data_IF_844493336011
#
_entry.id   IF_844493336011
#
_cell.length_a   1.000
_cell.length_b   1.000
_cell.length_c   1.000
_cell.angle_alpha   90.00
_cell.angle_beta   90.00
_cell.angle_gamma   90.00
#
_symmetry.space_group_name_H-M   'P 1'
#
loop_
_entity.id
_entity.type
_entity.pdbx_description
1 polymer ?
#
# COMPACT_ATOMS: atom_id res chain seq x y z
N UNK A 1 -5.36 -5.24 3.95
CA UNK A 1 -4.28 -5.45 2.93
C UNK A 1 -3.06 -5.64 3.30
N UNK A 2 -2.12 -5.48 2.68
CA UNK A 2 -0.60 -5.69 3.08
C UNK A 2 -0.18 -4.95 4.27
N UNK A 3 -0.40 -4.07 5.05
CA UNK A 3 -0.02 -3.48 5.88
C UNK A 3 -0.60 -4.18 7.43
N UNK A 4 -1.95 -4.80 7.44
CA UNK A 4 -2.57 -5.51 8.42
C UNK A 4 -2.12 -7.03 8.55
N UNK A 5 -1.65 -7.30 7.61
CA UNK A 5 -0.62 -8.49 7.84
C UNK A 5 0.79 -8.71 7.73
N UNK A 6 0.89 -7.31 7.98
CA UNK A 6 2.52 -6.85 7.72
C UNK A 6 2.72 -6.79 9.73
N UNK A 7 1.61 -6.04 10.24
CA UNK A 7 1.56 -6.14 11.94
C UNK A 7 1.79 -7.45 12.73
N UNK A 8 1.04 -8.44 12.12
CA UNK A 8 1.04 -10.25 12.10
C UNK A 8 2.30 -10.91 11.96
N UNK A 9 3.20 -9.94 11.72
CA UNK A 9 4.51 -10.69 11.53
C UNK A 9 4.86 -11.79 12.46
N UNK A 10 4.94 -11.84 13.61
CA UNK A 10 5.23 -13.50 14.49
C UNK A 10 4.39 -14.45 13.92
N UNK A 11 3.12 -14.25 13.79
CA UNK A 11 2.22 -15.19 13.22
C UNK A 11 1.27 -15.31 11.99
N UNK A 12 2.41 -14.92 11.00
CA UNK A 12 1.89 -15.03 9.70
C UNK A 12 2.80 -15.78 8.93
N UNK A 13 2.91 -16.81 8.00
CA UNK A 13 4.02 -16.95 6.89
C UNK A 13 3.57 -16.59 5.62
N UNK A 14 4.18 -15.65 5.01
CA UNK A 14 4.08 -15.82 3.19
C UNK A 14 4.82 -16.91 2.51
N UNK A 15 3.31 -16.79 1.12
CA UNK A 15 4.02 -17.62 0.09
C UNK A 15 3.92 -17.11 -0.77
N UNK A 16 4.00 -17.73 -2.58
CA UNK A 16 3.60 -17.22 -3.48
C UNK A 16 1.69 -17.24 -3.55
N UNK A 17 1.40 -18.43 -3.11
CA UNK A 17 -0.68 -17.87 -3.42
C UNK A 17 -1.16 -17.04 -2.31
N UNK A 18 -0.03 -16.34 -1.07
CA UNK A 18 -0.83 -15.46 -0.21
C UNK A 18 0.06 -15.70 1.21
N UNK A 19 -1.16 -14.86 2.04
CA UNK A 19 -0.70 -15.06 3.65
C UNK A 19 -1.34 -15.88 4.18
N UNK A 20 -0.75 -16.60 4.95
CA UNK A 20 -1.59 -17.27 5.87
C UNK A 20 -0.67 -16.81 7.67
N UNK A 21 -2.39 -16.87 8.14
CA UNK A 21 -2.24 -16.01 10.06
C UNK A 21 -3.05 -16.98 10.56
N UNK A 22 -2.48 -16.72 11.86
CA UNK A 22 -3.88 -16.90 12.82
C UNK A 22 -4.31 -15.97 13.45
N UNK A 23 -5.89 -15.65 13.84
CA UNK A 23 -6.59 -14.53 14.42
C UNK A 23 -5.71 -14.95 15.56
N UNK A 24 -5.43 -13.70 16.35
CA UNK A 24 -5.44 -13.25 17.90
C UNK A 24 -6.36 -13.24 18.75
N UNK A 25 -8.00 -12.79 18.56
CA UNK A 25 -8.99 -13.49 18.94
C UNK A 25 -8.80 -14.46 19.20
N UNK A 26 -9.24 -15.75 18.38
CA UNK A 26 -9.69 -16.74 18.48
C UNK A 26 -8.53 -18.03 17.94
N UNK A 27 -7.28 -17.89 17.55
CA UNK A 27 -6.70 -18.33 17.61
C UNK A 27 -6.55 -19.38 15.90
N UNK A 28 -7.67 -19.22 15.67
CA UNK A 28 -8.22 -20.05 13.69
C UNK A 28 -6.99 -19.08 13.06
N UNK A 29 -6.65 -20.38 12.00
CA UNK A 29 -6.10 -20.10 11.05
C UNK A 29 -6.84 -19.33 9.29
N UNK A 30 -6.46 -18.10 8.82
CA UNK A 30 -6.99 -17.87 7.77
C UNK A 30 -5.68 -18.02 6.44
N UNK A 31 -6.30 -17.87 5.07
CA UNK A 31 -5.49 -17.31 4.43
C UNK A 31 -6.16 -16.36 3.58
N UNK A 32 -5.14 -15.56 3.25
CA UNK A 32 -5.34 -14.13 2.38
C UNK A 32 -4.88 -14.39 1.11
N UNK A 33 -5.35 -14.49 -0.33
CA UNK A 33 -4.66 -14.59 -1.46
C UNK A 33 -5.33 -13.28 -2.36
N UNK A 34 -3.92 -12.72 -2.89
CA UNK A 34 -4.94 -11.50 -3.94
C UNK A 34 -6.28 -12.12 -4.23
N UNK A 35 -6.87 -13.00 -4.85
CA UNK A 35 -8.38 -13.27 -5.32
C UNK A 35 -9.36 -13.02 -3.83
N UNK A 36 -9.04 -13.91 -3.00
CA UNK A 36 -9.90 -13.59 -1.91
C UNK A 36 -9.90 -11.78 -1.32
N UNK A 37 -8.81 -11.15 -1.53
CA UNK A 37 -8.78 -10.33 -1.27
C UNK A 37 -9.90 -8.91 -1.73
N UNK A 38 -9.48 -9.45 -3.25
CA UNK A 38 -10.31 -8.72 -3.99
C UNK A 38 -11.96 -8.97 -3.63
N UNK A 39 -12.47 -10.35 -3.75
CA UNK A 39 -13.67 -10.71 -2.89
C UNK A 39 -14.11 -9.97 -1.75
N UNK A 40 -13.58 -10.02 -0.93
CA UNK A 40 -13.34 -9.09 0.46
C UNK A 40 -13.40 -7.81 0.51
N UNK A 41 -13.12 -7.04 -0.59
CA UNK A 41 -13.36 -5.64 -1.04
C UNK A 41 -14.74 -5.59 -1.58
N UNK A 42 -14.66 -6.46 -2.50
CA UNK A 42 -15.93 -6.44 -3.58
C UNK A 42 -17.34 -6.26 -1.85
N UNK A 43 -16.89 -7.70 -1.36
CA UNK A 43 -18.22 -7.55 -0.29
C UNK A 43 -18.86 -6.72 0.89
N UNK A 44 -17.25 -5.71 0.95
CA UNK A 44 -17.50 -5.00 1.97
C UNK A 44 -17.72 -3.57 0.87
N UNK A 45 -17.86 -3.50 -0.30
CA UNK A 45 -18.21 -2.31 -1.20
C UNK A 45 -17.77 -0.84 -0.83
N UNK A 46 -16.03 -1.20 -0.88
CA UNK A 46 -15.15 -0.23 -1.04
C UNK A 46 -15.63 0.90 -2.25
N UNK A 47 -15.40 1.50 -2.11
CA UNK A 47 -15.45 2.57 -3.68
C UNK A 47 -13.95 2.70 -4.14
N UNK A 48 -13.01 2.13 -3.17
CA UNK A 48 -11.39 2.19 -3.76
C UNK A 48 -10.81 0.93 -3.46
N UNK A 49 -10.58 0.13 -4.20
CA UNK A 49 -9.84 -1.28 -3.75
C UNK A 49 -8.42 -1.74 -3.98
N UNK A 50 -8.17 -1.59 -2.81
CA UNK A 50 -6.57 -1.59 -2.80
C UNK A 50 -6.17 -3.14 -2.94
N UNK A 51 -4.77 -3.44 -4.28
CA UNK A 51 -4.75 -4.80 -4.44
C UNK A 51 -3.73 -5.06 -3.18
N UNK A 52 -4.05 -6.36 -3.49
CA UNK A 52 -2.95 -7.45 -2.12
C UNK A 52 -1.51 -7.36 -1.72
N UNK A 53 -0.56 -6.80 -1.16
CA UNK A 53 0.81 -6.07 -1.28
C UNK A 53 1.72 -7.22 -0.41
N UNK A 54 2.66 -7.06 0.04
CA UNK A 54 3.68 -7.39 0.76
C UNK A 54 4.38 -5.91 1.14
N UNK A 55 3.85 -5.78 2.73
CA UNK A 55 4.88 -4.14 2.95
C UNK A 55 6.03 -5.08 3.18
N UNK A 56 7.26 -4.50 3.18
CA UNK A 56 8.44 -5.13 3.99
C UNK A 56 9.12 -3.64 5.03
N UNK A 57 9.75 -4.11 6.07
CA UNK A 57 10.40 -3.29 6.68
C UNK A 57 10.94 -2.09 5.87
N UNK A 58 10.97 -0.69 6.82
CA UNK A 58 12.06 0.45 6.18
C UNK A 58 13.67 0.22 6.08
N UNK A 59 14.11 -0.88 7.23
CA UNK A 59 15.70 -0.78 7.06
C UNK A 59 15.35 -2.42 6.43
N UNK A 60 14.81 -2.78 6.02
CA UNK A 60 14.50 -4.28 5.32
C UNK A 60 15.94 -4.15 4.24
N UNK A 61 16.88 -5.20 3.98
CA UNK A 61 18.08 -5.46 2.83
C UNK A 61 17.53 -5.72 1.64
N UNK A 62 18.35 -5.08 0.69
CA UNK A 62 18.22 -5.15 -0.82
C UNK A 62 17.72 -6.16 -1.22
N UNK A 63 17.96 -7.92 -1.12
CA UNK A 63 17.94 -8.67 -1.17
C UNK A 63 16.18 -9.09 -0.69
N UNK A 64 16.31 -8.47 0.39
CA UNK A 64 14.39 -8.79 0.50
C UNK A 64 13.75 -7.90 0.45
N UNK A 65 14.07 -6.91 0.48
CA UNK A 65 13.27 -5.43 -0.68
C UNK A 65 13.01 -5.84 -1.79
N UNK A 66 13.81 -6.54 -2.91
CA UNK A 66 13.97 -6.94 -4.35
C UNK A 66 13.05 -8.23 -4.15
N UNK A 67 12.86 -9.48 -3.45
CA UNK A 67 12.08 -10.22 -3.08
C UNK A 67 10.71 -10.10 -3.06
N UNK A 68 10.22 -9.28 -2.14
CA UNK A 68 9.09 -8.24 -1.32
C UNK A 68 8.51 -7.69 -2.34
N UNK A 69 9.29 -6.68 -3.82
CA UNK A 69 8.82 -6.15 -4.49
C UNK A 69 8.00 -7.04 -5.66
N UNK A 70 9.10 -7.91 -5.84
CA UNK A 70 8.50 -9.07 -7.01
C UNK A 70 7.20 -10.01 -6.44
N UNK A 71 7.03 -10.50 -5.50
CA UNK A 71 6.31 -10.50 -5.04
C UNK A 71 4.68 -9.64 -5.20
N UNK A 72 4.65 -8.97 -4.32
CA UNK A 72 3.73 -7.92 -4.59
C UNK A 72 3.62 -7.66 -5.99
N UNK A 73 4.57 -7.55 -7.07
CA UNK A 73 4.10 -7.87 -8.57
C UNK A 73 3.17 -8.20 -9.06
N UNK A 74 3.57 -9.69 -8.72
CA UNK A 74 2.60 -11.15 -9.05
C UNK A 74 1.51 -11.17 -8.44
N UNK A 75 1.22 -10.60 -7.41
CA UNK A 75 0.21 -10.68 -6.90
C UNK A 75 -0.78 -9.32 -6.61
N UNK A 76 -0.12 -8.49 -7.49
CA UNK A 76 -1.08 -7.64 -8.02
C UNK A 76 -1.64 -7.74 -9.28
N UNK A 77 -0.76 -7.91 -10.38
CA UNK A 77 -1.24 -9.35 -11.72
C UNK A 77 -2.69 -10.07 -11.25
N UNK A 78 -2.65 -10.72 -10.15
CA UNK A 78 -3.46 -11.81 -9.97
C UNK A 78 -4.96 -10.84 -9.49
N UNK A 79 -4.58 -9.94 -8.25
CA UNK A 79 -6.02 -9.08 -7.60
C UNK A 79 -5.98 -8.53 -9.04
N UNK A 80 -5.19 -7.69 -10.53
CA UNK A 80 -6.09 -7.35 -11.28
C UNK A 80 -6.83 -8.14 -12.31
N UNK A 81 -6.46 -9.42 -12.62
CA UNK A 81 -6.89 -10.13 -13.20
C UNK A 81 -8.25 -11.00 -12.39
N UNK A 82 -8.63 -11.04 -11.25
CA UNK A 82 -9.72 -11.35 -10.96
C UNK A 82 -10.51 -10.40 -10.35
N UNK A 83 -10.10 -8.85 -10.14
CA UNK A 83 -10.57 -7.70 -10.00
C UNK A 83 -11.97 -7.13 -11.62
N UNK A 84 -11.02 -7.80 -12.67
CA UNK A 84 -11.37 -7.52 -14.02
C UNK A 84 -12.77 -8.55 -14.24
N UNK A 85 -12.63 -9.47 -13.55
CA UNK A 85 -13.10 -11.04 -13.58
C UNK A 85 -14.72 -11.09 -13.18
N UNK A 86 -14.63 -9.94 -12.11
CA UNK A 86 -15.88 -10.02 -11.36
C UNK A 86 -16.37 -8.53 -11.24
N UNK A 87 -17.44 -8.51 -10.78
CA UNK A 87 -18.61 -7.40 -11.35
C UNK A 87 -18.72 -7.11 -9.62
N UNK A 88 -19.24 -5.31 -9.44
CA UNK A 88 -19.50 -5.07 -8.22
C UNK A 88 -20.58 -5.35 -7.94
N UNK A 89 -20.72 -5.60 -6.18
CA UNK A 89 -22.09 -6.42 -5.76
C UNK A 89 -22.47 -5.31 -5.29
N UNK A 90 -22.92 -4.27 -5.67
CA UNK A 90 -23.65 -3.12 -4.98
C UNK A 90 -24.12 -2.27 -6.12
N UNK A 91 -23.91 -2.51 -7.29
CA UNK A 91 -24.72 -1.33 -8.33
C UNK A 91 -23.87 -0.11 -8.50
N UNK A 92 -22.50 -0.08 -8.39
CA UNK A 92 -21.98 1.15 -8.64
C UNK A 92 -20.28 0.72 -8.83
N UNK A 93 -19.13 1.24 -9.43
CA UNK A 93 -18.15 0.84 -10.18
C UNK A 93 -17.34 1.13 -9.10
N UNK A 94 -16.22 0.32 -8.65
CA UNK A 94 -14.82 0.44 -7.99
C UNK A 94 -13.74 0.55 -8.59
N UNK A 95 -13.05 1.18 -7.58
CA UNK A 95 -11.63 1.67 -8.68
C UNK A 95 -10.53 0.69 -7.60
N UNK A 96 -9.67 -0.01 -8.77
CA UNK A 96 -8.56 -0.76 -8.31
C UNK A 96 -7.16 0.33 -8.21
N UNK A 97 -7.20 0.52 -6.95
CA UNK A 97 -5.86 0.89 -6.88
C UNK A 97 -4.01 -0.09 -6.79
N UNK A 98 -3.20 -0.60 -7.48
CA UNK A 98 -1.83 -1.02 -7.37
C UNK A 98 -1.37 0.20 -6.47
N UNK A 99 -0.62 -0.92 -5.70
CA UNK A 99 0.23 -0.36 -4.69
C UNK A 99 1.90 -0.47 -5.01
N UNK A 100 2.79 0.45 -5.21
CA UNK A 100 4.05 0.78 -5.26
C UNK A 100 4.50 0.39 -3.84
N UNK A 101 5.54 -1.09 -4.35
CA UNK A 101 6.58 -1.30 -3.19
C UNK A 101 7.86 -1.30 -3.60
N UNK A 102 8.96 -1.09 -3.06
CA UNK A 102 10.57 -1.61 -3.01
C UNK A 102 11.35 -0.65 -2.25
N UNK A 103 10.51 -0.40 -1.05
CA UNK A 103 11.51 -0.07 0.42
C UNK A 103 12.11 1.51 0.24
N UNK A 104 13.22 1.65 0.55
CA UNK A 104 14.47 3.03 0.11
C UNK A 104 15.19 2.67 -1.04
N UNK A 105 14.67 1.49 -1.71
CA UNK A 105 15.49 1.50 -3.00
C UNK A 105 15.08 1.82 -4.38
N UNK A 106 16.01 3.41 -4.92
CA UNK A 106 15.01 4.17 -6.11
C UNK A 106 14.74 3.07 -7.53
N UNK A 107 15.95 1.91 -8.03
CA UNK A 107 15.91 0.79 -8.45
C UNK A 107 14.52 -0.07 -8.68
N UNK A 108 14.14 -0.32 -7.38
CA UNK A 108 13.23 -1.33 -6.98
C UNK A 108 11.76 -0.28 -6.73
N UNK A 109 11.88 0.70 -6.70
CA UNK A 109 10.55 1.33 -6.50
C UNK A 109 9.81 2.47 -8.18
N UNK A 110 11.55 2.65 -9.05
CA UNK A 110 11.31 2.43 -10.59
C UNK A 110 10.45 1.05 -11.43
N UNK A 111 11.23 -0.01 -10.87
CA UNK A 111 10.34 -0.89 -11.33
C UNK A 111 9.16 -1.60 -11.18
N UNK A 112 8.83 -1.11 -9.26
CA UNK A 112 7.44 -1.44 -9.32
C UNK A 112 6.37 -0.71 -9.83
N UNK A 113 6.92 1.05 -10.16
CA UNK A 113 6.01 1.79 -10.52
C UNK A 113 5.62 1.91 -12.17
N UNK A 114 6.64 1.51 -12.70
CA UNK A 114 6.96 1.31 -14.55
C UNK A 114 5.29 -0.07 -14.52
N UNK A 115 5.86 -1.10 -13.81
CA UNK A 115 5.37 -2.04 -13.71
C UNK A 115 3.57 -1.53 -13.42
N UNK A 116 3.30 -0.69 -12.55
CA UNK A 116 1.85 -0.40 -12.00
C UNK A 116 1.23 0.21 -12.86
N UNK A 117 1.97 1.12 -13.56
CA UNK A 117 1.69 2.61 -14.35
C UNK A 117 0.79 1.47 -15.45
N UNK A 118 1.82 0.75 -16.57
CA UNK A 118 1.16 -0.46 -16.84
C UNK A 118 0.10 -1.32 -17.05
N UNK A 119 -0.52 -1.05 -16.34
CA UNK A 119 -1.86 -1.80 -15.88
C UNK A 119 -3.23 -0.65 -16.30
N UNK A 120 -2.89 0.60 -16.20
CA UNK A 120 -3.89 1.98 -16.67
C UNK A 120 -5.04 1.64 -15.66
N UNK A 121 -4.67 1.69 -14.13
CA UNK A 121 -5.93 1.36 -13.38
C UNK A 121 -6.51 3.10 -13.31
N UNK A 122 -7.19 3.54 -11.68
CA UNK A 122 -8.03 4.60 -11.96
C UNK A 122 -7.16 5.55 -11.25
N UNK A 123 -6.31 5.07 -10.06
CA UNK A 123 -5.31 5.63 -9.20
C UNK A 123 -4.59 4.64 -8.77
N UNK A 124 -3.47 5.03 -8.16
CA UNK A 124 -2.08 4.34 -7.47
C UNK A 124 -1.86 4.60 -5.86
N UNK A 125 -1.62 3.71 -5.58
CA UNK A 125 -0.88 3.81 -3.99
C UNK A 125 0.43 3.62 -3.93
N UNK A 126 0.75 4.48 -2.78
CA UNK A 126 2.77 4.71 -3.08
C UNK A 126 2.80 3.44 -1.13
N UNK A 127 3.28 2.49 -1.24
CA UNK A 127 3.18 2.05 0.12
C UNK A 127 4.80 1.77 0.75
N UNK A 128 4.42 1.31 1.64
CA UNK A 128 5.88 0.65 2.32
C UNK A 128 6.87 2.04 2.52
N UNK A 129 6.18 3.28 2.95
CA UNK A 129 7.07 4.18 3.56
C UNK A 129 6.38 4.62 4.47
N UNK A 130 7.29 5.31 5.30
CA UNK A 130 6.75 5.80 6.95
C UNK A 130 6.33 4.19 7.67
N UNK A 131 7.42 3.51 7.63
CA UNK A 131 7.50 2.25 8.15
C UNK A 131 9.18 1.96 8.65
N UNK A 132 9.51 3.22 9.05
CA UNK A 132 10.96 3.28 10.32
C UNK A 132 11.86 3.66 9.46
N UNK A 133 12.07 3.84 7.91
CA UNK A 133 13.60 4.82 7.81
C UNK A 133 12.62 6.42 8.00
N UNK A 134 14.44 7.14 7.54
CA UNK A 134 14.09 8.48 7.48
C UNK A 134 13.50 9.04 6.63
N UNK A 135 12.84 10.65 7.46
CA UNK A 135 11.70 10.98 6.92
C UNK A 135 12.28 11.60 5.26
N UNK A 136 13.49 12.28 5.09
CA UNK A 136 14.80 12.20 3.81
C UNK A 136 14.34 11.30 2.59
N UNK A 137 13.97 9.88 3.36
CA UNK A 137 14.42 9.00 1.96
C UNK A 137 12.96 9.09 1.85
N UNK A 138 12.04 9.04 2.46
CA UNK A 138 10.33 8.92 1.74
C UNK A 138 10.43 9.65 0.51
N UNK A 139 10.99 11.08 1.17
CA UNK A 139 10.64 11.99 0.11
C UNK A 139 11.76 11.51 -1.53
N UNK A 140 12.69 11.53 -0.93
CA UNK A 140 13.76 10.65 -2.46
C UNK A 140 12.54 9.54 -2.84
N UNK A 141 12.40 8.69 -2.74
CA UNK A 141 11.33 7.72 -3.07
C UNK A 141 9.63 8.63 -3.80
N UNK A 142 9.26 9.62 -3.16
CA UNK A 142 8.70 10.35 -3.83
C UNK A 142 8.78 10.85 -5.24
N UNK A 143 10.23 11.22 -5.12
CA UNK A 143 11.11 12.16 -6.55
C UNK A 143 11.02 11.31 -7.29
N UNK A 144 11.15 9.78 -7.09
CA UNK A 144 11.39 8.05 -7.81
C UNK A 144 10.11 8.03 -8.45
N UNK A 145 9.20 8.05 -7.55
CA UNK A 145 7.98 7.43 -8.01
C UNK A 145 6.77 8.49 -8.79
N UNK A 146 6.65 9.75 -8.24
CA UNK A 146 4.99 10.16 -8.36
C UNK A 146 5.82 10.92 -9.85
N UNK A 147 7.04 11.49 -10.48
CA UNK A 147 6.76 11.78 -11.89
C UNK A 147 6.74 10.59 -13.31
N UNK A 148 6.59 9.17 -12.56
CA UNK A 148 6.43 7.89 -13.60
C UNK A 148 4.72 7.99 -13.31
N UNK A 149 4.31 8.31 -12.61
CA UNK A 149 2.87 7.76 -12.17
C UNK A 149 1.98 8.73 -13.18
N UNK A 150 1.03 8.46 -13.96
CA UNK A 150 0.17 9.47 -14.47
C UNK A 150 -0.46 10.70 -13.91
N UNK A 151 -0.54 11.94 -14.37
CA UNK A 151 -0.74 13.14 -14.24
C UNK A 151 -2.29 13.48 -13.38
N UNK A 152 -3.17 12.58 -14.42
CA UNK A 152 -4.50 12.49 -14.26
C UNK A 152 -5.28 11.65 -13.45
N UNK A 153 -4.17 10.90 -12.93
CA UNK A 153 -4.59 9.71 -11.74
C UNK A 153 -4.35 10.27 -10.41
N UNK A 154 -5.31 9.77 -9.79
CA UNK A 154 -4.67 9.85 -8.33
C UNK A 154 -3.96 9.33 -7.50
N UNK A 155 -2.45 10.11 -7.11
CA UNK A 155 -1.74 9.26 -5.82
C UNK A 155 -1.98 9.21 -4.50
N UNK A 156 -1.92 8.21 -4.10
CA UNK A 156 -2.15 7.87 -2.71
C UNK A 156 -1.08 7.36 -1.94
N UNK A 157 -0.14 8.28 -0.99
CA UNK A 157 0.59 8.43 0.05
C UNK A 157 0.04 7.42 1.44
N UNK A 158 0.19 6.47 1.27
CA UNK A 158 -0.35 5.56 2.59
C UNK A 158 0.14 5.86 3.98
N UNK A 159 -0.15 5.89 4.97
CA UNK A 159 -0.57 5.99 6.36
C UNK A 159 0.69 7.10 6.42
N UNK A 160 0.28 8.30 5.82
CA UNK A 160 1.21 9.16 5.49
C UNK A 160 0.29 10.54 6.42
N UNK A 161 0.45 11.52 6.63
CA UNK A 161 1.44 12.09 8.16
C UNK A 161 1.48 13.03 8.87
N UNK A 162 2.41 13.84 9.43
CA UNK A 162 2.84 14.76 9.97
C UNK A 162 1.98 16.19 9.11
N UNK A 163 1.73 17.08 9.17
CA UNK A 163 1.84 18.73 8.54
C UNK A 163 2.60 18.65 7.96
N UNK A 164 3.43 18.88 7.96
CA UNK A 164 4.74 18.98 7.35
C UNK A 164 5.00 17.54 5.97
N UNK A 165 4.43 16.55 6.62
CA UNK A 165 5.27 15.75 5.41
C UNK A 165 4.06 15.32 4.51
N UNK A 166 2.38 16.06 4.88
CA UNK A 166 1.83 15.95 3.66
C UNK A 166 2.07 17.63 2.68
N UNK A 167 2.40 18.26 3.46
CA UNK A 167 2.83 19.76 1.95
C UNK A 167 4.10 19.13 1.25
N UNK A 168 5.08 18.46 2.06
CA UNK A 168 5.64 18.26 1.21
C UNK A 168 5.70 16.72 0.27
N UNK A 169 4.53 16.42 0.74
CA UNK A 169 3.98 14.83 -0.55
C UNK A 169 3.50 15.64 -1.51
N UNK A 170 2.50 16.98 -0.92
CA UNK A 170 1.74 17.55 -1.78
C UNK A 170 2.66 18.18 -2.81
N UNK A 171 4.06 18.78 -2.54
CA UNK A 171 5.04 19.62 -3.42
C UNK A 171 5.54 18.26 -4.26
N UNK A 172 5.53 17.12 -4.17
CA UNK A 172 6.24 16.33 -4.89
C UNK A 172 4.92 14.85 -5.79
N UNK A 173 3.71 15.90 -5.47
CA UNK A 173 2.83 15.20 -6.37
C UNK A 173 1.60 13.99 -5.96
N UNK A 174 1.54 13.72 -4.60
CA UNK A 174 0.95 13.05 -4.18
C UNK A 174 -0.82 13.99 -3.83
N UNK A 175 -1.56 13.58 -3.75
CA UNK A 175 -2.97 14.23 -3.67
C UNK A 175 -3.88 13.46 -2.70
N UNK A 176 -3.62 12.15 -2.45
CA UNK A 176 -4.40 11.56 -0.86
C UNK A 176 -3.23 11.07 0.20
N UNK A 177 -3.93 11.19 1.48
CA UNK A 177 -2.91 10.65 2.38
C UNK A 177 -4.11 10.16 3.37
N UNK A 178 -3.82 8.95 4.20
CA UNK A 178 -4.46 8.58 5.26
C UNK A 178 -3.10 8.69 6.39
N UNK A 179 -3.53 9.13 7.60
CA UNK A 179 -2.72 9.16 8.75
C UNK A 179 -3.28 8.68 10.41
N UNK A 180 -3.23 7.37 11.36
CA UNK A 180 -3.95 7.87 12.66
C UNK A 180 -3.22 9.03 13.31
N UNK A 181 -2.02 9.59 12.96
CA UNK A 181 -0.98 10.61 13.73
C UNK A 181 -2.41 11.39 14.61
N UNK A 182 -3.31 11.89 13.76
CA UNK A 182 -4.01 12.72 14.26
C UNK A 182 -5.26 12.56 15.63
N UNK A 183 -5.42 11.36 15.46
CA UNK A 183 -6.64 10.55 15.94
C UNK A 183 -5.65 9.85 17.46
N UNK A 184 -4.45 9.62 16.84
CA UNK A 184 -3.80 8.85 18.32
C UNK A 184 -3.36 10.39 19.26
N UNK A 185 -2.77 11.10 18.54
CA UNK A 185 -2.55 12.05 19.26
C UNK A 185 -3.59 13.00 20.17
N UNK A 186 -4.90 13.17 19.84
CA UNK A 186 -6.46 13.38 20.34
C UNK A 186 -6.46 12.87 21.54
N UNK A 187 -6.29 11.46 21.41
CA UNK A 187 -6.30 10.12 22.30
C UNK A 187 -5.85 10.63 23.46
N UNK A 188 -4.83 11.07 23.50
CA UNK A 188 -3.14 11.05 24.06
C UNK A 188 -3.40 12.55 24.82
N UNK A 189 -3.87 13.66 24.71
CA UNK A 189 -4.01 14.91 24.48
C UNK A 189 -3.40 15.69 24.15
N UNK A 190 -2.73 15.16 22.96
CA UNK A 190 -1.77 16.04 22.28
C UNK A 190 -2.40 16.45 20.76
N UNK A 191 -2.29 17.97 20.38
CA UNK A 191 -2.43 18.78 19.46
C UNK A 191 -0.90 19.27 18.47
N UNK A 192 -1.55 18.86 17.05
CA UNK A 192 -0.37 19.90 16.46
C UNK A 192 -0.95 21.19 16.39
N UNK A 193 0.06 22.54 16.88
CA UNK A 193 0.15 24.02 16.72
C UNK A 193 1.09 24.21 15.48
N UNK A 194 0.96 25.76 15.24
CA UNK A 194 1.94 26.03 14.25
C UNK A 194 3.14 27.05 14.68
N UNK A 195 3.62 26.61 16.37
CA UNK A 195 3.86 27.48 17.02
C UNK A 195 5.60 26.39 17.07
#
# INVERSE_FOLDING_TARGET
GGFQVFSLSPIRKLTEDGCVFRSHIDGSKHLFTPENNMDTQRSIGADIVMAFDECCPGDADYRYAKKSRELTQRWLERCSKHFDATEPLYGYSQALFPIVQGCVYPDLRRAAVEHAAALDREGYAIGGLAVGEPTEKMYEMLEVVCPILPEDKPRYLMGVGTPANILEGIARGVDMFDCVMPTRNGRNGMLFTWD
#
